data_IF_462654737036
#
_entry.id   IF_462654737036
#
_cell.length_a   1.000
_cell.length_b   1.000
_cell.length_c   1.000
_cell.angle_alpha   90.00
_cell.angle_beta   90.00
_cell.angle_gamma   90.00
#
_symmetry.space_group_name_H-M   'P 1'
#
loop_
_entity.id
_entity.type
_entity.pdbx_description
1 polymer ?
#
# COMPACT_ATOMS: atom_id res chain seq x y z
N UNK A 1 3.45 -46.31 32.91
CA UNK A 1 1.96 -46.06 32.89
C UNK A 1 1.59 -44.72 33.29
N UNK A 2 1.41 -43.78 32.23
CA UNK A 2 0.32 -42.57 32.77
C UNK A 2 0.51 -41.66 33.38
N UNK A 3 1.45 -40.64 32.97
CA UNK A 3 0.35 -39.73 33.27
C UNK A 3 -0.17 -38.87 34.20
N UNK A 4 -0.61 -37.41 35.12
CA UNK A 4 -0.69 -36.07 34.13
C UNK A 4 -0.10 -34.89 35.26
N UNK A 5 -0.04 -33.62 35.10
CA UNK A 5 -0.78 -32.67 34.46
C UNK A 5 0.44 -31.38 34.37
N UNK A 6 0.67 -31.25 32.77
CA UNK A 6 0.97 -30.02 32.51
C UNK A 6 0.33 -28.53 32.06
N UNK A 7 0.21 -27.63 32.69
CA UNK A 7 -0.67 -26.66 32.16
C UNK A 7 -0.56 -26.31 30.95
N UNK A 8 -1.60 -26.18 30.14
CA UNK A 8 -0.94 -25.64 28.55
C UNK A 8 -1.46 -24.34 28.37
N UNK A 9 -0.34 -23.30 28.36
CA UNK A 9 -0.76 -22.20 27.97
C UNK A 9 -0.38 -22.19 26.49
N UNK A 10 -1.65 -21.66 25.92
CA UNK A 10 -2.03 -21.46 24.57
C UNK A 10 -0.90 -20.98 23.43
N UNK A 11 0.22 -21.60 22.53
CA UNK A 11 0.82 -20.81 21.62
C UNK A 11 0.42 -19.66 20.83
N UNK A 12 1.11 -18.87 21.44
CA UNK A 12 0.77 -17.50 20.58
C UNK A 12 0.76 -17.56 18.99
N UNK A 13 -0.41 -17.28 18.50
CA UNK A 13 -0.35 -17.33 16.94
C UNK A 13 0.30 -15.98 15.90
N UNK A 14 1.20 -14.93 16.68
CA UNK A 14 1.21 -13.91 16.08
C UNK A 14 2.79 -13.83 16.04
N UNK A 15 3.13 -14.78 15.57
CA UNK A 15 5.01 -15.14 15.14
C UNK A 15 5.35 -15.46 14.03
N UNK A 16 3.52 -15.22 12.89
CA UNK A 16 3.85 -15.89 11.46
C UNK A 16 3.87 -14.76 10.17
N UNK A 17 4.09 -13.38 10.63
CA UNK A 17 4.51 -12.46 9.26
C UNK A 17 5.79 -12.36 8.66
N UNK A 18 6.81 -12.66 9.89
CA UNK A 18 8.40 -12.68 9.73
C UNK A 18 8.70 -13.45 11.22
N UNK A 19 9.43 -14.78 10.84
CA UNK A 19 10.09 -15.54 11.68
C UNK A 19 11.41 -14.47 12.46
N UNK A 20 11.15 -14.51 13.19
CA UNK A 20 12.41 -13.67 14.44
C UNK A 20 13.66 -14.35 13.65
N UNK A 21 13.45 -15.72 12.90
CA UNK A 21 14.63 -16.78 12.87
C UNK A 21 14.96 -16.50 11.10
N UNK A 22 14.69 -15.36 10.85
CA UNK A 22 15.20 -15.09 9.15
C UNK A 22 16.24 -14.63 9.61
N UNK A 23 17.47 -15.33 9.51
CA UNK A 23 18.89 -14.88 9.52
C UNK A 23 19.04 -13.29 8.48
N UNK A 24 19.53 -12.32 9.69
CA UNK A 24 19.99 -11.05 8.91
C UNK A 24 20.75 -11.27 7.30
N UNK A 25 19.72 -11.19 6.43
CA UNK A 25 20.27 -11.53 5.10
C UNK A 25 21.73 -10.23 4.88
N UNK A 26 22.81 -10.21 5.21
CA UNK A 26 24.13 -9.69 5.10
C UNK A 26 24.19 -9.70 3.59
N UNK A 27 23.09 -9.89 2.93
CA UNK A 27 23.35 -9.16 0.80
C UNK A 27 24.70 -8.43 1.39
N UNK A 28 25.86 -9.05 1.16
CA UNK A 28 26.83 -7.99 0.45
C UNK A 28 25.84 -7.55 -1.03
N UNK A 29 25.85 -6.10 -0.96
CA UNK A 29 25.49 -4.96 -2.14
C UNK A 29 26.13 -5.70 -3.28
N UNK A 30 25.34 -6.17 -4.27
CA UNK A 30 25.95 -6.26 -5.73
C UNK A 30 25.25 -5.19 -6.46
N UNK A 31 26.51 -4.76 -7.39
CA UNK A 31 26.80 -3.85 -8.22
C UNK A 31 24.86 -3.87 -9.19
N UNK A 32 24.46 -4.96 -9.13
CA UNK A 32 23.62 -5.35 -10.02
C UNK A 32 22.21 -4.76 -9.68
N UNK A 33 22.19 -5.15 -8.26
CA UNK A 33 20.87 -4.51 -7.53
C UNK A 33 20.60 -3.07 -7.41
N UNK A 34 21.86 -2.52 -7.58
CA UNK A 34 22.10 -0.94 -7.63
C UNK A 34 21.58 -0.32 -9.10
N UNK A 35 21.79 -1.12 -10.04
CA UNK A 35 21.34 -0.33 -11.19
C UNK A 35 19.67 -1.08 -11.50
N UNK A 36 19.78 -1.96 -11.05
CA UNK A 36 18.20 -2.77 -11.27
C UNK A 36 17.09 -1.68 -10.59
N UNK A 37 17.63 -1.31 -9.04
CA UNK A 37 16.86 -0.42 -8.55
C UNK A 37 16.62 0.81 -9.34
N UNK A 38 17.66 1.26 -9.60
CA UNK A 38 18.05 2.87 -10.56
C UNK A 38 16.98 2.53 -11.87
N UNK A 39 17.49 1.60 -12.57
CA UNK A 39 16.30 1.17 -13.95
C UNK A 39 14.60 1.74 -13.62
N UNK A 40 14.21 0.54 -12.40
CA UNK A 40 13.11 0.73 -11.94
C UNK A 40 12.82 2.23 -11.46
N UNK A 41 13.31 3.06 -10.64
CA UNK A 41 12.68 4.42 -10.10
C UNK A 41 12.67 5.34 -11.18
N UNK A 42 13.70 4.98 -12.38
CA UNK A 42 13.80 5.93 -13.61
C UNK A 42 12.29 5.81 -14.33
N UNK A 43 11.92 4.43 -14.82
CA UNK A 43 11.30 4.35 -15.47
C UNK A 43 9.97 4.44 -14.87
N UNK A 44 9.55 4.43 -13.55
CA UNK A 44 8.33 4.23 -13.01
C UNK A 44 8.25 5.78 -12.95
N UNK A 45 9.05 6.57 -12.35
CA UNK A 45 8.91 8.38 -11.97
C UNK A 45 8.88 8.62 -13.39
N UNK A 46 9.56 8.91 -14.24
CA UNK A 46 9.07 8.97 -15.34
C UNK A 46 7.85 8.55 -16.02
N UNK A 47 7.33 7.55 -16.28
CA UNK A 47 5.86 6.92 -16.49
C UNK A 47 4.77 7.70 -15.76
N UNK A 48 5.29 7.61 -14.34
CA UNK A 48 4.38 8.05 -13.08
C UNK A 48 3.59 9.55 -13.10
N UNK A 49 5.11 10.61 -13.84
CA UNK A 49 4.95 12.15 -13.53
C UNK A 49 3.91 12.13 -15.23
N UNK A 50 4.22 11.09 -16.27
CA UNK A 50 3.35 11.22 -17.56
C UNK A 50 1.81 11.23 -17.39
N UNK A 51 1.80 10.10 -16.37
CA UNK A 51 0.20 9.69 -16.00
C UNK A 51 -0.65 11.02 -14.88
N UNK A 52 0.34 11.58 -14.39
CA UNK A 52 -0.16 12.78 -13.48
C UNK A 52 -0.64 13.64 -14.33
N UNK A 53 0.21 13.81 -15.08
CA UNK A 53 -0.53 14.79 -16.08
C UNK A 53 -0.99 15.01 -17.07
N UNK A 54 -1.48 13.01 -17.39
CA UNK A 54 -2.83 12.82 -18.11
C UNK A 54 -4.05 12.95 -17.17
N UNK A 55 -4.02 12.70 -16.00
CA UNK A 55 -4.86 12.70 -15.02
C UNK A 55 -5.20 14.49 -14.80
N UNK A 56 -4.68 15.71 -14.92
CA UNK A 56 -5.33 16.32 -14.76
C UNK A 56 -6.11 17.17 -16.22
N UNK A 57 -5.28 16.58 -17.10
CA UNK A 57 -6.14 16.83 -18.84
C UNK A 57 -7.82 16.29 -18.65
N UNK A 58 -7.88 15.54 -17.47
CA UNK A 58 -9.41 14.74 -17.88
C UNK A 58 -10.35 16.38 -17.10
N UNK A 59 -11.21 16.16 -17.51
CA UNK A 59 -12.34 17.49 -16.74
C UNK A 59 -12.76 17.43 -15.88
N UNK A 60 -13.03 18.22 -14.75
CA UNK A 60 -13.25 17.66 -13.59
C UNK A 60 -14.41 16.97 -13.24
N UNK A 61 -15.43 17.03 -14.51
CA UNK A 61 -17.04 15.61 -14.36
C UNK A 61 -16.56 14.25 -14.26
N UNK A 62 -15.22 14.02 -14.72
CA UNK A 62 -14.80 12.96 -15.00
C UNK A 62 -14.01 12.29 -13.58
N UNK A 63 -12.98 13.47 -13.23
CA UNK A 63 -12.28 12.73 -12.28
C UNK A 63 -13.20 13.12 -11.03
N UNK A 64 -14.40 13.97 -10.97
CA UNK A 64 -15.57 13.60 -9.56
C UNK A 64 -16.02 12.16 -10.08
N UNK A 65 -16.23 11.32 -11.08
CA UNK A 65 -16.88 10.17 -10.87
C UNK A 65 -16.13 9.11 -10.45
N UNK A 66 -14.53 8.91 -11.07
CA UNK A 66 -13.57 8.53 -10.28
C UNK A 66 -13.84 8.31 -8.78
N UNK A 67 -13.94 9.47 -8.40
CA UNK A 67 -13.55 9.95 -7.02
C UNK A 67 -15.24 9.57 -6.27
N UNK A 68 -16.46 9.41 -7.12
CA UNK A 68 -17.47 9.18 -6.55
C UNK A 68 -17.53 7.81 -5.74
N UNK A 69 -16.59 7.16 -7.06
CA UNK A 69 -17.04 5.34 -7.02
C UNK A 69 -15.64 4.55 -5.36
N UNK A 70 -14.69 5.68 -5.13
CA UNK A 70 -13.90 5.47 -4.09
C UNK A 70 -14.23 6.07 -2.89
N UNK A 71 -14.90 7.35 -2.60
CA UNK A 71 -15.37 8.06 -1.58
C UNK A 71 -16.96 8.15 -1.64
N UNK A 72 -17.51 8.21 -2.70
CA UNK A 72 -19.16 8.23 -2.43
C UNK A 72 -19.22 9.63 -3.17
N UNK A 73 -20.95 9.64 -2.82
CA UNK A 73 -21.60 10.78 -3.94
C UNK A 73 -21.05 12.39 -4.09
N UNK A 74 -20.53 12.53 -2.49
CA UNK A 74 -20.30 13.97 -2.40
C UNK A 74 -18.60 13.84 -2.90
N UNK A 75 -18.07 13.00 -2.82
CA UNK A 75 -16.70 13.31 -3.05
C UNK A 75 -16.48 14.59 -4.31
N UNK A 76 -15.21 15.37 -3.88
CA UNK A 76 -14.19 16.10 -4.50
C UNK A 76 -13.47 15.59 -6.13
N UNK A 77 -13.86 16.65 -7.31
CA UNK A 77 -13.12 15.94 -8.40
C UNK A 77 -11.76 15.21 -7.92
N UNK A 78 -10.92 14.70 -8.61
CA UNK A 78 -9.83 13.98 -8.24
C UNK A 78 -8.87 14.96 -8.14
N UNK A 79 -7.58 15.05 -7.10
CA UNK A 79 -6.40 16.16 -7.58
C UNK A 79 -5.12 15.40 -7.80
N UNK A 80 -4.38 15.65 -9.04
CA UNK A 80 -3.18 15.34 -9.49
C UNK A 80 -1.93 16.03 -8.57
N UNK A 81 -1.01 15.23 -8.46
CA UNK A 81 0.52 15.71 -8.12
C UNK A 81 1.07 16.14 -9.15
N UNK A 82 0.74 16.71 -10.61
CA UNK A 82 1.22 16.78 -11.29
C UNK A 82 1.80 18.44 -10.84
N UNK A 83 1.20 19.55 -10.27
CA UNK A 83 1.85 20.82 -10.31
C UNK A 83 3.08 20.90 -9.76
N UNK A 84 4.07 22.10 -10.01
CA UNK A 84 5.63 22.12 -9.45
C UNK A 84 5.38 22.09 -8.29
N UNK A 85 4.58 22.73 -7.37
CA UNK A 85 4.87 22.87 -5.90
C UNK A 85 4.49 21.83 -4.91
N UNK A 86 3.99 20.70 -6.02
CA UNK A 86 4.01 19.23 -4.89
C UNK A 86 4.65 18.41 -5.64
N UNK A 87 5.95 18.84 -6.02
CA UNK A 87 7.01 18.01 -6.81
C UNK A 87 7.52 16.74 -5.26
N UNK A 88 8.22 17.37 -4.08
CA UNK A 88 8.36 16.76 -3.05
C UNK A 88 7.21 16.05 -2.68
N UNK A 89 6.08 16.04 -2.58
CA UNK A 89 4.83 15.45 -2.41
C UNK A 89 4.76 14.01 -3.38
N UNK A 90 5.12 14.49 -4.11
CA UNK A 90 4.85 13.65 -5.44
C UNK A 90 6.40 12.47 -5.25
N UNK A 91 7.16 12.92 -5.33
CA UNK A 91 8.32 11.55 -5.21
C UNK A 91 8.36 10.85 -3.94
N UNK A 92 8.03 11.62 -2.72
CA UNK A 92 7.07 10.80 -1.93
C UNK A 92 6.28 9.54 -1.82
N UNK A 93 5.45 10.18 -2.56
CA UNK A 93 4.08 8.90 -3.08
C UNK A 93 4.79 8.25 -4.01
N UNK A 94 5.99 8.87 -5.21
CA UNK A 94 6.09 7.56 -5.85
C UNK A 94 6.97 6.59 -5.43
N UNK A 95 8.01 7.13 -4.59
CA UNK A 95 8.93 5.95 -3.49
C UNK A 95 8.05 4.77 -2.78
N UNK A 96 6.93 4.91 -2.62
CA UNK A 96 6.55 4.21 -1.66
C UNK A 96 6.25 2.69 -2.68
N UNK A 97 5.56 2.98 -4.26
CA UNK A 97 5.07 2.23 -5.16
C UNK A 97 6.48 1.76 -5.65
N UNK A 98 7.59 2.56 -5.93
CA UNK A 98 8.95 2.54 -6.68
C UNK A 98 9.44 1.15 -5.63
N UNK A 99 9.10 1.67 -3.83
CA UNK A 99 9.99 0.60 -3.04
C UNK A 99 9.10 -1.06 -3.24
N UNK A 100 7.55 -0.73 -3.69
CA UNK A 100 7.30 -2.58 -3.83
C UNK A 100 7.80 -2.86 -4.87
N UNK A 101 7.88 -2.23 -6.08
CA UNK A 101 8.23 -2.95 -7.34
C UNK A 101 9.83 -3.58 -6.97
N UNK A 102 10.52 -2.39 -6.64
CA UNK A 102 12.48 -3.21 -6.14
C UNK A 102 11.88 -4.45 -5.24
N UNK A 103 11.21 -4.18 -3.81
CA UNK A 103 10.94 -5.39 -3.08
C UNK A 103 10.89 -6.53 -3.89
N UNK A 104 9.71 -6.48 -4.63
CA UNK A 104 8.93 -7.49 -6.00
C UNK A 104 9.88 -8.36 -6.82
N UNK A 105 10.56 -7.74 -7.13
CA UNK A 105 11.86 -7.95 -8.10
C UNK A 105 12.91 -8.50 -7.01
N UNK A 106 13.75 -8.06 -6.13
CA UNK A 106 14.71 -8.85 -5.46
C UNK A 106 13.76 -10.08 -4.83
N UNK A 107 12.94 -10.42 -4.21
CA UNK A 107 12.25 -11.22 -3.81
C UNK A 107 11.87 -12.58 -4.68
N UNK A 108 11.18 -11.56 -5.71
CA UNK A 108 11.22 -12.45 -6.81
C UNK A 108 12.47 -13.73 -7.42
N UNK A 109 13.58 -12.76 -7.74
CA UNK A 109 14.86 -13.38 -7.86
C UNK A 109 15.33 -14.46 -7.27
N UNK A 110 15.33 -14.10 -5.62
CA UNK A 110 15.57 -14.81 -5.03
C UNK A 110 14.57 -16.30 -3.89
N UNK A 111 13.38 -15.92 -4.28
CA UNK A 111 12.75 -17.25 -4.24
C UNK A 111 12.08 -16.59 -2.86
N UNK A 112 12.11 -15.69 -2.08
CA UNK A 112 11.70 -15.30 -0.70
C UNK A 112 10.41 -15.18 -0.77
N UNK A 113 9.46 -15.07 -1.45
CA UNK A 113 7.62 -14.04 -1.73
C UNK A 113 7.16 -14.86 -0.66
N UNK A 114 6.99 -16.18 -1.09
CA UNK A 114 6.18 -17.22 0.02
C UNK A 114 6.63 -17.36 1.28
N UNK A 115 8.00 -17.12 1.46
CA UNK A 115 8.29 -16.90 2.93
C UNK A 115 8.04 -15.66 3.50
N UNK A 116 7.92 -14.78 3.11
CA UNK A 116 7.21 -13.37 3.45
C UNK A 116 5.55 -13.13 3.69
N UNK A 117 5.08 -14.16 3.50
CA UNK A 117 3.69 -14.61 3.29
C UNK A 117 3.02 -13.70 1.83
N UNK A 118 3.60 -13.53 1.19
CA UNK A 118 2.92 -13.14 -0.28
C UNK A 118 2.64 -14.60 -1.51
N UNK A 119 1.96 -15.08 -1.31
CA UNK A 119 1.21 -16.09 -1.98
C UNK A 119 0.91 -15.65 -3.30
N UNK A 120 1.17 -15.18 -4.84
CA UNK A 120 0.97 -14.73 -5.86
C UNK A 120 0.31 -15.62 -6.70
N UNK A 121 -1.15 -15.25 -7.38
CA UNK A 121 -1.31 -16.30 -8.50
C UNK A 121 -0.63 -16.69 -9.32
N UNK A 122 -0.92 -18.00 -10.43
CA UNK A 122 -0.06 -17.76 -12.26
C UNK A 122 0.10 -16.52 -12.48
N UNK A 123 -1.38 -16.10 -12.64
CA UNK A 123 -1.29 -14.85 -13.72
C UNK A 123 -0.41 -13.93 -13.24
N UNK A 124 -0.34 -13.68 -11.94
CA UNK A 124 0.31 -12.67 -11.35
C UNK A 124 1.90 -12.65 -11.30
N UNK A 125 2.18 -14.14 -11.35
CA UNK A 125 3.52 -14.60 -11.17
C UNK A 125 4.31 -14.15 -12.34
N UNK A 126 3.38 -14.66 -13.39
CA UNK A 126 4.04 -14.53 -14.77
C UNK A 126 3.83 -13.02 -15.10
N UNK A 127 2.92 -12.22 -14.75
CA UNK A 127 3.48 -10.83 -15.27
C UNK A 127 4.62 -10.24 -14.13
N UNK A 128 4.97 -10.76 -12.83
CA UNK A 128 5.93 -10.43 -11.97
C UNK A 128 7.37 -10.66 -12.50
N UNK A 129 7.29 -11.51 -13.64
CA UNK A 129 8.65 -12.04 -14.41
C UNK A 129 8.60 -11.39 -15.09
N UNK A 130 7.67 -10.88 -16.17
CA UNK A 130 7.57 -9.83 -17.74
C UNK A 130 8.36 -8.58 -16.57
N UNK A 131 7.62 -8.33 -15.38
CA UNK A 131 8.59 -7.08 -14.87
C UNK A 131 9.88 -7.26 -14.88
N UNK A 132 10.69 -7.93 -14.30
CA UNK A 132 12.01 -8.90 -13.64
C UNK A 132 12.52 -8.40 -14.63
N UNK A 133 12.03 -9.65 -16.38
CA UNK A 133 12.75 -9.63 -17.33
C UNK A 133 13.33 -8.03 -18.01
N UNK A 134 12.19 -7.34 -17.75
CA UNK A 134 12.22 -6.09 -18.45
C UNK A 134 13.01 -5.36 -17.32
N UNK A 135 13.52 -5.10 -16.17
CA UNK A 135 13.97 -4.27 -15.31
C UNK A 135 15.50 -4.84 -15.58
N UNK A 136 15.51 -6.53 -16.27
CA UNK A 136 17.20 -6.91 -16.72
C UNK A 136 17.19 -6.32 -17.79
N UNK A 137 16.68 -6.29 -19.25
CA UNK A 137 16.67 -5.27 -20.12
C UNK A 137 17.09 -4.17 -20.20
N UNK A 138 16.53 -3.49 -19.31
CA UNK A 138 16.39 -1.46 -18.96
C UNK A 138 17.58 -1.19 -18.17
N UNK A 139 18.25 -2.42 -17.54
CA UNK A 139 19.58 -2.19 -16.63
C UNK A 139 20.90 -2.22 -17.05
N UNK A 140 20.52 -2.88 -18.73
CA UNK A 140 21.63 -3.11 -19.59
C UNK A 140 21.38 -2.15 -20.82
N UNK A 141 20.33 -1.58 -21.08
CA UNK A 141 20.45 -1.03 -22.38
C UNK A 141 19.67 0.34 -22.27
N UNK A 142 18.89 0.49 -20.96
CA UNK A 142 18.10 2.02 -20.68
C UNK A 142 17.22 2.27 -21.05
N UNK A 143 16.27 0.78 -21.73
CA UNK A 143 14.94 0.93 -22.32
C UNK A 143 13.87 1.06 -21.05
N UNK A 144 13.88 2.28 -20.33
CA UNK A 144 12.71 2.20 -19.59
C UNK A 144 11.38 2.30 -19.92
N UNK A 145 11.22 2.65 -21.00
CA UNK A 145 9.54 2.59 -21.34
C UNK A 145 8.99 1.20 -21.72
N UNK A 146 9.58 0.06 -21.71
CA UNK A 146 8.77 -0.79 -21.70
C UNK A 146 9.25 -1.61 -20.50
N UNK A 147 9.89 -1.38 -19.44
CA UNK A 147 9.88 -1.61 -17.90
C UNK A 147 8.66 -1.18 -17.74
N UNK A 148 8.60 0.53 -17.40
CA UNK A 148 7.29 1.35 -17.20
C UNK A 148 5.55 -0.20 -17.81
N UNK A 149 5.56 0.25 -18.51
CA UNK A 149 4.60 -0.42 -19.25
C UNK A 149 3.85 -1.63 -18.56
N UNK A 150 4.95 -2.86 -18.42
CA UNK A 150 5.02 -4.03 -17.68
C UNK A 150 4.90 -4.17 -15.75
N UNK A 151 5.48 -3.38 -15.62
CA UNK A 151 5.00 -2.70 -14.34
C UNK A 151 3.58 -2.11 -14.37
N UNK A 152 3.29 -1.23 -14.91
CA UNK A 152 1.74 -0.55 -14.94
C UNK A 152 0.80 -1.46 -15.42
N UNK A 153 1.01 -2.55 -16.02
CA UNK A 153 -0.20 -3.83 -16.16
C UNK A 153 -0.21 -4.30 -14.65
N UNK A 154 1.30 -5.08 -14.36
CA UNK A 154 1.12 -6.20 -13.20
C UNK A 154 0.27 -5.35 -11.84
N UNK A 155 0.72 -3.89 -11.63
CA UNK A 155 -0.11 -2.99 -10.36
C UNK A 155 -1.56 -2.82 -11.05
N UNK A 156 -2.14 -2.70 -12.03
CA UNK A 156 -3.01 -2.14 -12.32
C UNK A 156 -3.67 -3.29 -12.29
N UNK A 157 -3.78 -5.03 -12.61
CA UNK A 157 -3.93 -5.77 -12.88
C UNK A 157 -4.33 -6.06 -10.78
N UNK A 158 -2.87 -6.17 -10.05
CA UNK A 158 -3.19 -6.22 -8.60
C UNK A 158 -4.58 -5.16 -8.34
N UNK A 159 -5.05 -4.20 -8.42
CA UNK A 159 -5.66 -3.58 -8.03
C UNK A 159 -6.95 -3.90 -8.76
N UNK A 160 -7.28 -4.73 -9.50
CA UNK A 160 -8.77 -4.66 -10.21
C UNK A 160 -9.30 -6.55 -9.47
N UNK A 161 -7.96 -7.01 -9.33
CA UNK A 161 -8.36 -8.36 -8.77
C UNK A 161 -9.14 -7.88 -7.68
N UNK A 162 -10.40 -9.12 -7.49
CA UNK A 162 -11.76 -8.98 -7.29
C UNK A 162 -11.47 -9.95 -6.17
N UNK A 163 -10.56 -11.00 -6.18
CA UNK A 163 -10.42 -12.13 -5.04
C UNK A 163 -8.97 -11.94 -4.27
N UNK A 164 -8.64 -11.00 -4.24
CA UNK A 164 -7.26 -10.36 -3.59
C UNK A 164 -7.47 -10.42 -2.06
N UNK A 165 -6.41 -10.70 -1.45
CA UNK A 165 -6.54 -11.49 -0.05
C UNK A 165 -5.28 -10.75 0.82
N UNK A 166 -4.79 -10.00 1.38
CA UNK A 166 -3.45 -9.59 2.10
C UNK A 166 -2.69 -10.38 2.11
N UNK A 167 -2.78 -11.54 1.89
CA UNK A 167 -1.66 -12.78 1.49
C UNK A 167 -1.48 -12.95 0.00
N UNK A 168 -2.72 -12.79 -1.12
CA UNK A 168 -2.74 -13.39 -2.35
C UNK A 168 -2.70 -11.92 -3.29
N UNK A 169 -2.27 -10.90 -2.48
CA UNK A 169 -2.68 -9.47 -3.53
C UNK A 169 -1.76 -8.69 -3.27
N UNK A 170 -0.50 -8.13 -3.95
CA UNK A 170 0.71 -7.54 -3.72
C UNK A 170 0.12 -5.87 -2.74
N UNK A 171 -0.81 -5.28 -2.99
CA UNK A 171 -1.19 -3.86 -2.55
C UNK A 171 -1.75 -3.89 -1.45
N UNK A 172 -2.41 -4.97 -0.68
CA UNK A 172 -2.83 -4.61 0.64
C UNK A 172 -1.26 -4.96 1.57
N UNK A 173 -0.76 -6.05 0.89
CA UNK A 173 0.14 -6.68 1.60
C UNK A 173 1.27 -5.91 1.80
N UNK A 174 1.47 -5.18 0.98
CA UNK A 174 2.28 -3.69 0.45
C UNK A 174 2.13 -2.89 1.94
N UNK A 175 0.57 -2.74 1.37
CA UNK A 175 0.43 -1.83 2.62
C UNK A 175 0.09 -2.18 4.23
N UNK A 176 0.17 -3.39 4.24
CA UNK A 176 0.25 -4.12 5.61
C UNK A 176 1.58 -3.97 5.90
N UNK A 177 2.93 -3.75 5.28
CA UNK A 177 3.91 -3.99 5.53
C UNK A 177 4.45 -2.22 5.93
N UNK A 178 4.12 -1.30 4.69
CA UNK A 178 4.38 -0.39 5.10
C UNK A 178 3.95 0.32 6.58
N UNK A 179 2.71 0.07 6.83
CA UNK A 179 2.11 0.46 7.93
C UNK A 179 2.66 -0.22 9.28
N UNK A 180 3.01 -1.46 9.29
CA UNK A 180 3.99 -2.05 10.60
C UNK A 180 5.26 -1.38 10.98
N UNK A 181 5.91 -1.44 9.37
CA UNK A 181 7.31 -0.38 9.90
C UNK A 181 7.04 0.43 10.38
N UNK A 182 6.07 1.53 10.35
CA UNK A 182 5.84 2.81 10.93
C UNK A 182 6.06 2.84 12.11
N UNK A 183 4.47 2.16 12.78
CA UNK A 183 4.25 1.47 13.63
C UNK A 183 5.53 0.71 14.75
N UNK A 184 6.33 -0.01 14.25
CA UNK A 184 7.44 -0.77 14.98
C UNK A 184 8.71 0.58 15.41
N UNK A 185 8.21 1.84 15.14
CA UNK A 185 9.54 2.99 15.69
C UNK A 185 9.28 3.73 16.80
N UNK A 186 8.17 3.04 17.43
CA UNK A 186 7.62 3.61 19.02
C UNK A 186 7.84 3.19 20.34
N UNK A 187 8.03 1.56 20.18
CA UNK A 187 8.17 0.80 21.28
C UNK A 187 9.65 -0.04 21.47
N UNK A 188 10.22 -0.32 19.64
CA UNK A 188 11.65 -1.43 19.48
C UNK A 188 12.75 -0.62 18.86
N UNK A 189 12.43 0.86 18.59
CA UNK A 189 13.35 1.93 18.17
C UNK A 189 13.51 2.10 16.57
N UNK A 190 13.02 1.42 15.71
CA UNK A 190 13.88 1.09 14.01
C UNK A 190 12.68 0.60 13.16
N UNK A 191 12.13 1.90 12.44
CA UNK A 191 11.61 1.67 11.51
C UNK A 191 12.31 1.17 10.43
N UNK A 192 12.37 -0.72 10.19
CA UNK A 192 13.44 -1.12 9.72
C UNK A 192 13.16 -1.17 7.99
N UNK A 193 11.74 -0.80 7.77
CA UNK A 193 11.87 -0.69 6.05
C UNK A 193 12.80 0.88 5.76
N UNK A 194 12.61 1.60 6.10
CA UNK A 194 13.14 3.00 5.99
C UNK A 194 14.67 3.23 6.50
N UNK A 195 15.03 2.47 7.81
CA UNK A 195 16.79 2.56 8.25
C UNK A 195 17.44 1.48 7.71
N UNK A 196 16.33 0.42 7.10
CA UNK A 196 17.81 -0.60 6.17
C UNK A 196 19.03 0.30 5.42
N UNK A 197 19.67 -0.83 6.09
CA UNK A 197 21.53 -0.67 5.41
C UNK A 197 21.86 -0.73 4.23
N UNK A 198 20.47 -0.09 3.00
CA UNK A 198 20.90 -0.12 1.83
C UNK A 198 21.46 1.25 1.87
N UNK A 199 22.83 1.81 1.33
CA UNK A 199 23.38 2.88 1.13
C UNK A 199 22.57 3.59 -0.06
N UNK A 200 21.72 3.30 -0.45
CA UNK A 200 20.07 3.79 -1.36
C UNK A 200 19.26 3.71 -1.00
N UNK A 201 18.54 3.64 -0.02
CA UNK A 201 17.18 3.24 0.07
C UNK A 201 15.82 4.33 -0.66
N UNK A 202 15.34 4.20 -1.20
CA UNK A 202 14.48 4.47 -2.17
C UNK A 202 13.03 5.27 -1.08
N UNK A 203 12.52 4.28 0.13
CA UNK A 203 12.12 4.64 0.94
C UNK A 203 12.05 6.10 2.43
N UNK A 204 11.75 6.95 2.07
CA UNK A 204 11.91 8.00 2.83
C UNK A 204 11.42 7.70 4.39
N UNK A 205 12.20 8.26 5.36
CA UNK A 205 12.18 7.62 6.87
C UNK A 205 11.19 8.44 7.13
N UNK A 206 10.75 9.61 6.76
CA UNK A 206 9.96 10.64 7.82
C UNK A 206 8.56 11.12 6.92
N UNK A 207 8.38 9.65 6.12
CA UNK A 207 6.68 9.71 5.65
C UNK A 207 5.88 9.07 6.74
N UNK A 208 5.07 9.70 7.47
CA UNK A 208 3.69 9.50 7.88
C UNK A 208 2.75 8.22 7.60
N UNK A 209 2.54 7.46 8.46
CA UNK A 209 1.54 6.19 8.18
C UNK A 209 0.53 6.74 7.27
N UNK A 210 -0.19 7.94 7.74
CA UNK A 210 -1.56 8.46 7.20
C UNK A 210 -1.31 8.83 5.51
N UNK A 211 -0.29 9.04 5.33
CA UNK A 211 0.83 9.16 4.12
C UNK A 211 1.39 8.31 2.91
N UNK A 212 1.40 7.22 3.70
CA UNK A 212 1.70 5.89 3.11
C UNK A 212 0.09 5.49 2.55
N UNK A 213 -0.69 5.58 3.19
CA UNK A 213 -1.96 4.88 2.54
C UNK A 213 -1.94 5.85 1.57
N UNK A 214 -2.08 6.96 1.56
CA UNK A 214 -3.19 7.99 0.49
C UNK A 214 -1.94 7.79 -0.43
N UNK A 215 -0.76 7.59 -0.31
CA UNK A 215 -0.02 7.40 -1.69
C UNK A 215 -0.26 5.87 -2.30
N UNK A 216 -0.65 5.09 -1.54
CA UNK A 216 -1.57 3.64 -2.29
C UNK A 216 -2.70 4.47 -2.78
N UNK A 217 -3.73 4.80 -1.98
CA UNK A 217 -4.87 5.41 -2.44
C UNK A 217 -4.65 6.77 -3.95
N UNK A 218 -3.79 7.36 -3.80
CA UNK A 218 -3.58 8.44 -4.68
C UNK A 218 -3.64 7.81 -6.08
N UNK A 219 -2.27 6.79 -6.38
CA UNK A 219 -1.86 6.40 -7.38
C UNK A 219 -2.53 5.32 -8.02
N UNK A 220 -3.31 4.72 -7.38
CA UNK A 220 -4.39 3.22 -7.44
C UNK A 220 -5.36 4.50 -8.70
N UNK A 221 -6.03 5.73 -8.18
CA UNK A 221 -6.86 6.90 -9.01
C UNK A 221 -6.12 7.02 -10.37
N UNK A 222 -4.76 7.16 -10.55
CA UNK A 222 -3.93 7.81 -11.39
C UNK A 222 -4.13 6.52 -12.58
N UNK A 223 -3.81 4.97 -11.77
CA UNK A 223 -3.77 4.29 -12.60
C UNK A 223 -5.13 3.31 -13.65
N UNK A 224 -6.01 3.90 -12.73
CA UNK A 224 -7.42 3.54 -13.18
C UNK A 224 -7.82 4.54 -14.05
N UNK A 225 -7.72 5.68 -13.85
CA UNK A 225 -7.91 6.38 -14.61
C UNK A 225 -7.51 6.25 -16.30
N UNK A 226 -5.96 6.22 -15.99
CA UNK A 226 -5.13 5.79 -17.50
C UNK A 226 -5.49 4.37 -18.29
N UNK A 227 -6.03 3.37 -17.29
CA UNK A 227 -6.53 2.84 -18.12
C UNK A 227 -7.87 2.72 -18.38
N UNK A 228 -8.98 3.32 -17.75
CA UNK A 228 -9.88 4.01 -18.25
C UNK A 228 -9.56 4.85 -20.02
N UNK A 229 -8.98 5.60 -19.88
CA UNK A 229 -8.36 6.10 -20.97
C UNK A 229 -8.05 5.39 -22.32
N UNK A 230 -7.01 4.07 -22.48
CA UNK A 230 -7.10 3.16 -22.99
C UNK A 230 -7.82 2.14 -23.45
N UNK A 231 -9.12 1.98 -23.04
CA UNK A 231 -10.61 1.05 -23.39
C UNK A 231 -11.04 2.02 -23.70
N UNK A 232 -11.51 3.48 -23.71
CA UNK A 232 -12.44 4.38 -24.49
C UNK A 232 -12.14 4.86 -25.70
N UNK A 233 -11.50 4.63 -26.43
CA UNK A 233 -10.88 4.80 -27.84
C UNK A 233 -10.76 6.64 -27.69
N UNK A 234 -10.50 7.17 -28.98
CA UNK A 234 -10.05 8.49 -29.06
C UNK A 234 -10.88 9.69 -28.24
N UNK A 235 -9.91 10.63 -27.50
CA UNK A 235 -10.10 11.57 -26.57
C UNK A 235 -11.46 12.45 -27.47
N UNK A 236 -12.71 12.81 -26.86
CA UNK A 236 -13.77 13.67 -27.61
C UNK A 236 -12.74 14.77 -27.38
N UNK A 237 -12.71 16.14 -28.46
CA UNK A 237 -12.01 16.85 -28.79
C UNK A 237 -11.98 18.22 -27.43
N UNK A 238 -10.97 18.97 -27.20
CA UNK A 238 -11.03 19.73 -26.30
C UNK A 238 -11.99 20.99 -26.15
N UNK A 239 -12.15 20.93 -27.45
CA UNK A 239 -13.98 22.31 -27.79
C UNK A 239 -15.20 21.61 -27.58
N UNK A 240 -15.44 20.13 -27.32
CA UNK A 240 -16.55 19.52 -26.83
C UNK A 240 -16.66 19.51 -25.32
N UNK A 241 -15.52 19.61 -24.40
CA UNK A 241 -15.15 19.41 -23.37
C UNK A 241 -15.65 20.68 -22.45
N UNK A 242 -15.54 21.76 -22.62
CA UNK A 242 -15.71 23.02 -21.90
C UNK A 242 -16.95 23.77 -21.56
N UNK A 243 -17.93 22.93 -22.56
CA UNK A 243 -19.44 23.69 -22.39
C UNK A 243 -20.54 22.69 -22.11
N UNK A 244 -20.57 21.34 -22.57
CA UNK A 244 -21.76 20.44 -22.40
C UNK A 244 -21.19 19.10 -22.32
N UNK A 245 -21.11 18.47 -21.21
CA UNK A 245 -21.17 16.77 -20.51
C UNK A 245 -22.04 15.96 -21.32
N UNK A 246 -22.95 16.35 -22.27
CA UNK A 246 -24.14 16.04 -22.50
C UNK A 246 -24.50 15.18 -24.12
N UNK A 247 -23.38 14.80 -24.75
CA UNK A 247 -22.98 13.88 -25.66
C UNK A 247 -23.00 12.75 -25.52
N UNK A 248 -23.69 11.91 -26.60
CA UNK A 248 -23.53 10.56 -25.92
C UNK A 248 -22.40 9.86 -25.87
N UNK A 249 -21.51 10.15 -26.13
CA UNK A 249 -20.03 9.82 -26.34
C UNK A 249 -19.39 10.10 -24.83
N UNK A 250 -20.02 11.23 -24.98
CA UNK A 250 -19.23 11.59 -23.06
C UNK A 250 -20.17 11.12 -21.75
N UNK A 251 -21.30 10.74 -22.62
CA UNK A 251 -21.98 9.98 -21.24
C UNK A 251 -21.55 8.11 -21.53
N UNK A 252 -21.10 7.83 -22.19
CA UNK A 252 -20.85 6.48 -22.53
C UNK A 252 -18.99 6.49 -21.84
N UNK A 253 -18.14 7.39 -22.23
CA UNK A 253 -17.34 7.49 -21.77
C UNK A 253 -17.12 7.69 -19.46
N UNK A 254 -18.17 8.59 -19.60
CA UNK A 254 -18.39 8.66 -18.27
C UNK A 254 -18.73 7.04 -17.37
N UNK A 255 -19.76 6.60 -17.98
CA UNK A 255 -20.28 5.43 -17.46
C UNK A 255 -19.24 4.61 -17.85
N UNK A 256 -17.83 4.68 -18.67
CA UNK A 256 -17.00 3.65 -18.23
C UNK A 256 -15.86 3.40 -17.76
N UNK A 257 -15.69 5.16 -17.06
CA UNK A 257 -15.12 5.57 -15.84
C UNK A 257 -15.50 4.75 -15.29
N UNK A 258 -16.83 4.57 -14.43
CA UNK A 258 -17.73 4.36 -13.51
C UNK A 258 -17.45 3.02 -13.37
N UNK A 259 -17.56 2.29 -14.39
CA UNK A 259 -17.23 0.59 -14.59
C UNK A 259 -15.92 0.44 -14.25
N UNK A 260 -15.02 1.08 -14.49
CA UNK A 260 -13.59 0.94 -14.37
C UNK A 260 -12.63 0.92 -12.78
N UNK A 261 -13.72 2.67 -12.01
CA UNK A 261 -13.59 3.12 -10.72
C UNK A 261 -14.06 1.77 -9.93
N UNK A 262 -15.38 1.28 -9.96
CA UNK A 262 -16.11 0.57 -9.01
C UNK A 262 -15.04 -0.84 -9.03
N UNK A 263 -14.79 -1.15 -10.06
CA UNK A 263 -13.45 -2.43 -10.15
C UNK A 263 -12.75 -2.42 -9.46
N UNK A 264 -12.06 -1.09 -9.24
CA UNK A 264 -10.50 -0.69 -9.35
C UNK A 264 -10.53 0.05 -7.52
N UNK A 265 -11.50 0.49 -7.32
CA UNK A 265 -11.44 1.66 -6.60
C UNK A 265 -12.85 1.43 -5.54
N UNK A 266 -13.80 0.58 -5.67
CA UNK A 266 -15.12 0.99 -5.22
C UNK A 266 -15.24 -0.14 -3.85
N UNK A 267 -15.92 0.77 -3.41
CA UNK A 267 -16.32 0.62 -1.95
C UNK A 267 -16.93 -1.02 -1.17
N UNK A 268 -17.16 -1.88 -2.52
CA UNK A 268 -17.05 -3.21 -2.21
C UNK A 268 -16.27 -4.01 -1.57
N UNK A 269 -17.14 -4.13 -0.58
CA UNK A 269 -16.18 -5.30 0.37
C UNK A 269 -15.03 -6.20 -0.33
N UNK A 270 -13.80 -6.55 -0.17
CA UNK A 270 -12.59 -7.75 -0.88
C UNK A 270 -12.09 -7.07 -2.20
N UNK A 271 -12.21 -5.82 -2.24
CA UNK A 271 -11.59 -5.33 -3.10
C UNK A 271 -10.36 -4.72 -2.27
N UNK A 272 -9.02 -4.68 -3.10
CA UNK A 272 -7.85 -4.37 -2.69
C UNK A 272 -7.90 -3.27 -2.11
N UNK A 273 -8.68 -1.90 -2.65
CA UNK A 273 -8.49 -0.62 -2.89
C UNK A 273 -9.65 -0.67 -1.52
N UNK A 274 -10.58 -1.22 -1.46
CA UNK A 274 -11.17 -1.54 0.16
C UNK A 274 -10.71 -1.65 1.57
N UNK A 275 -9.57 -2.76 1.28
CA UNK A 275 -9.02 -2.81 2.24
C UNK A 275 -7.89 -1.66 2.42
N UNK A 276 -7.41 -1.02 2.01
CA UNK A 276 -6.27 -0.26 1.86
C UNK A 276 -7.04 1.12 2.20
N UNK A 277 -8.40 1.30 1.92
CA UNK A 277 -9.27 2.81 2.12
C UNK A 277 -9.27 2.19 3.69
N UNK A 278 -10.24 1.24 4.27
CA UNK A 278 -10.67 1.02 5.52
C UNK A 278 -9.67 0.98 6.45
N UNK A 279 -8.14 0.85 6.29
CA UNK A 279 -7.34 1.09 7.19
C UNK A 279 -6.77 2.72 7.38
N UNK A 280 -7.52 3.47 6.28
CA UNK A 280 -7.38 5.45 6.12
C UNK A 280 -8.54 5.42 7.25
N UNK A 281 -9.78 4.41 7.35
CA UNK A 281 -11.09 4.89 7.86
C UNK A 281 -11.13 4.66 9.17
N UNK A 282 -10.62 3.10 9.79
CA UNK A 282 -10.30 2.92 11.19
C UNK A 282 -9.40 4.11 12.13
N UNK A 283 -8.49 4.74 11.11
CA UNK A 283 -7.96 5.66 12.14
C UNK A 283 -8.43 7.23 12.62
N UNK A 284 -9.55 7.45 11.64
CA UNK A 284 -10.11 8.56 11.80
C UNK A 284 -10.89 8.68 13.25
N UNK A 285 -11.30 7.32 13.94
CA UNK A 285 -12.04 7.14 14.97
C UNK A 285 -11.07 7.29 16.21
N UNK A 286 -10.18 7.66 15.84
CA UNK A 286 -8.49 7.71 16.98
C UNK A 286 -8.19 9.04 16.61
N UNK A 287 -8.29 9.72 15.84
CA UNK A 287 -7.44 11.55 16.15
C UNK A 287 -8.38 12.31 17.00
N UNK A 288 -9.37 12.15 17.66
CA UNK A 288 -10.46 12.66 18.01
C UNK A 288 -10.14 12.71 19.57
N UNK A 289 -9.37 11.86 19.60
CA UNK A 289 -8.85 11.66 21.48
C UNK A 289 -7.56 12.88 21.72
N UNK A 290 -7.80 13.92 22.65
CA UNK A 290 -6.77 14.98 22.40
C UNK A 290 -5.62 13.97 22.59
N UNK A 291 -4.45 14.43 22.24
CA UNK A 291 -2.90 14.08 22.28
C UNK A 291 -2.59 15.34 23.35
N UNK A 292 -2.68 15.18 25.10
CA UNK A 292 -1.91 16.17 25.96
C UNK A 292 -0.16 15.82 25.52
N UNK A 293 -0.12 16.81 24.89
CA UNK A 293 1.46 17.57 24.63
C UNK A 293 2.27 17.20 25.99
N UNK A 294 3.13 16.19 26.05
CA UNK A 294 3.70 16.10 27.51
C UNK A 294 4.78 17.40 27.59
N UNK A 295 3.76 18.01 28.84
CA UNK A 295 4.40 19.63 29.22
C UNK A 295 6.54 19.46 28.91
N UNK A 296 6.72 20.41 28.67
CA UNK A 296 8.29 20.41 27.93
C UNK A 296 9.03 20.86 29.17
N UNK A 297 9.82 20.21 29.58
CA UNK A 297 10.55 20.15 30.87
C UNK A 297 11.41 21.06 30.48
N UNK A 298 11.72 22.47 31.40
CA UNK A 298 12.37 23.19 31.58
C UNK A 298 12.98 22.74 33.25
N UNK A 299 14.29 22.95 33.31
CA UNK A 299 15.18 22.21 33.93
C UNK A 299 14.82 23.07 35.71
N UNK A 300 15.48 21.82 36.81
CA UNK A 300 15.95 22.22 38.11
C UNK A 300 14.98 22.20 39.40
N UNK A 301 15.63 21.33 40.24
CA UNK A 301 15.61 21.00 41.40
C UNK A 301 14.36 20.11 42.37
N UNK A 302 15.03 18.84 43.15
CA UNK A 302 15.15 18.27 43.65
C UNK A 302 13.72 17.89 44.73
N UNK A 303 12.91 16.82 44.94
CA UNK A 303 12.13 16.69 45.62
C UNK A 303 11.40 15.17 45.33
N UNK A 304 11.75 14.74 46.48
CA UNK A 304 11.02 13.11 46.87
C UNK A 304 9.31 13.00 46.98
N UNK A 305 8.73 12.32 46.46
CA UNK A 305 8.02 11.72 46.83
C UNK A 305 6.71 10.54 46.11
N UNK A 306 6.67 9.22 46.11
CA UNK A 306 6.11 8.43 45.45
C UNK A 306 4.89 8.67 45.05
N UNK A 307 4.10 8.71 44.14
CA UNK A 307 2.84 7.74 43.91
C UNK A 307 2.63 7.11 42.16
N UNK A 308 2.10 6.10 42.34
CA UNK A 308 2.40 5.31 41.32
C UNK A 308 1.36 5.37 40.24
N UNK A 309 1.76 5.14 38.85
CA UNK A 309 0.41 5.22 37.85
C UNK A 309 -0.26 3.52 37.33
N UNK A 310 -1.21 3.78 38.17
CA UNK A 310 -2.29 2.26 37.62
C UNK A 310 -3.19 3.35 36.46
N UNK A 311 -2.67 3.37 35.27
CA UNK A 311 -3.73 3.65 34.06
C UNK A 311 -2.94 3.50 32.65
N UNK A 312 -1.51 3.32 32.29
CA UNK A 312 -0.81 2.88 31.10
C UNK A 312 -1.58 1.49 30.54
N UNK A 313 -1.89 0.45 30.98
CA UNK A 313 -2.58 -0.88 30.86
C UNK A 313 -3.63 -0.93 30.31
N UNK A 314 -4.80 -0.03 30.26
CA UNK A 314 -5.83 0.35 29.43
C UNK A 314 -5.62 0.79 28.41
N UNK A 315 -5.39 1.55 27.95
CA UNK A 315 -4.61 2.06 27.04
C UNK A 315 -3.97 1.06 25.86
N UNK A 316 -3.36 0.22 25.98
CA UNK A 316 -2.38 -0.62 25.51
C UNK A 316 -2.97 -1.93 25.32
N UNK A 317 -4.13 -2.82 26.25
CA UNK A 317 -5.11 -3.60 25.75
C UNK A 317 -6.23 -3.45 24.57
N UNK A 318 -6.68 -1.75 24.22
CA UNK A 318 -7.17 -1.55 23.49
C UNK A 318 -6.43 -1.77 21.79
N UNK A 319 -5.82 -0.87 21.93
CA UNK A 319 -5.00 -1.25 20.57
C UNK A 319 -4.43 -2.80 20.15
N UNK A 320 -4.42 -3.37 20.83
CA UNK A 320 -3.61 -4.82 20.96
C UNK A 320 -4.70 -5.29 20.97
N UNK A 321 -5.95 -5.12 20.94
CA UNK A 321 -7.20 -6.01 20.56
C UNK A 321 -8.22 -5.42 19.31
N UNK A 322 -7.82 -4.25 18.84
CA UNK A 322 -8.02 -3.94 17.28
C UNK A 322 -6.99 -4.54 16.37
N UNK A 323 -6.04 -4.55 16.77
CA UNK A 323 -5.45 -5.44 15.55
C UNK A 323 -5.41 -7.22 15.81
N UNK A 324 -6.03 -7.43 16.83
CA UNK A 324 -6.51 -9.06 17.00
C UNK A 324 -7.40 -9.17 16.54
N UNK A 325 -8.90 -8.35 16.76
CA UNK A 325 -10.08 -8.33 15.92
C UNK A 325 -9.96 -8.93 14.47
N UNK A 326 -8.87 -8.27 13.50
CA UNK A 326 -8.95 -8.00 12.28
C UNK A 326 -7.69 -8.77 11.65
N UNK A 327 -7.29 -9.91 12.74
CA UNK A 327 -6.22 -10.68 12.33
C UNK A 327 -7.45 -12.04 12.24
N UNK A 328 -8.75 -12.39 12.39
CA UNK A 328 -9.75 -13.59 12.30
C UNK A 328 -8.84 -14.52 13.41
N UNK A 329 -9.18 -14.61 14.99
CA UNK A 329 -9.90 -15.60 16.28
C UNK A 329 -11.06 -15.92 15.56
N UNK A 330 -11.11 -16.72 15.07
CA UNK A 330 -12.42 -17.52 14.95
C UNK A 330 -12.11 -19.20 15.72
N UNK A 331 -13.13 -18.76 16.82
CA UNK A 331 -12.84 -20.33 18.21
C UNK A 331 -12.71 -21.44 17.64
N UNK A 332 -12.55 -21.92 17.40
CA UNK A 332 -12.73 -23.89 17.77
C UNK A 332 -13.44 -24.08 18.63
N UNK A 333 -14.72 -24.27 18.46
CA UNK A 333 -15.38 -24.82 19.53
C UNK A 333 -17.07 -24.78 18.44
N UNK A 334 -17.15 -25.41 17.33
CA UNK A 334 -18.37 -26.02 16.90
C UNK A 334 -17.60 -27.13 16.06
N UNK A 335 -18.76 -28.47 16.26
CA UNK A 335 -18.20 -29.27 14.87
C UNK A 335 -16.82 -29.87 15.81
N UNK A 336 -17.30 -30.65 16.58
CA UNK A 336 -16.85 -32.06 17.36
C UNK A 336 -18.35 -32.59 17.81
N UNK A 337 -19.16 -32.97 16.94
CA UNK A 337 -20.39 -33.77 17.27
C UNK A 337 -20.74 -34.91 16.22
N UNK A 338 -20.38 -35.81 15.76
CA UNK A 338 -21.04 -37.13 15.39
C UNK A 338 -20.33 -38.26 15.34
N UNK A 339 -20.38 -39.53 15.84
CA UNK A 339 -19.98 -40.80 16.59
C UNK A 339 -19.23 -41.69 15.59
N UNK A 340 -18.31 -42.43 16.59
CA UNK A 340 -17.64 -43.39 15.46
C UNK A 340 -17.78 -44.81 15.18
#
# INVERSE_FOLDING_TARGET
MAATVGGAGAPNMFRFIVRDDVPAIRAEERPEDHRDRQAIQTAFWHGADGLEGLAERWPAAARRVLMQAAEGPHALPFESLDPKWLLDRRRRFQSMWTGLVCFLVYSKQHGTLEQMGLLLNEARTDDLLDVVQDVTVASVLGDTNRLFNSTLDFLTGSIVDKEATTHTNVIPWWTAVLVRSALSSDDEGDDFISRGAFTSNILPIDVPIRDRVKSMLHYSRVFTLHRAFHVCGPRPDDHHVRRTCTSVTWRAVIAHIRSEADKALGSTVRTPMYEVARLREGRRGMEDTPVRRPTRTAGHYAGSSADTPEDESDYFNEHHKAARTMVGERNVAEFSTLPA
#
